data_IF_112117254855
#
_entry.id   IF_112117254855
#
_cell.length_a   1.000
_cell.length_b   1.000
_cell.length_c   1.000
_cell.angle_alpha   90.00
_cell.angle_beta   90.00
_cell.angle_gamma   90.00
#
_symmetry.space_group_name_H-M   'P 1'
#
loop_
_entity.id
_entity.type
_entity.pdbx_description
1 polymer ?
#
# COMPACT_ATOMS: atom_id res chain seq x y z
N UNK A 1 -7.16 0.97 -13.11
CA UNK A 1 -7.41 0.75 -15.01
C UNK A 1 -7.57 1.78 -15.87
N UNK A 2 -7.18 3.51 -15.02
CA UNK A 2 -6.99 4.79 -15.75
C UNK A 2 -5.49 4.41 -16.35
N UNK A 3 -4.66 3.60 -15.68
CA UNK A 3 -3.15 4.05 -16.11
C UNK A 3 -2.90 2.95 -17.39
N UNK A 4 -4.22 2.22 -17.49
CA UNK A 4 -4.12 1.17 -18.66
C UNK A 4 -4.27 1.81 -20.10
N UNK A 5 -5.80 2.60 -19.43
CA UNK A 5 -6.50 3.22 -20.44
C UNK A 5 -5.86 4.17 -21.50
N UNK A 6 -5.08 4.90 -20.73
CA UNK A 6 -3.73 6.25 -20.78
C UNK A 6 -3.04 5.87 -21.68
N UNK A 7 -2.27 4.70 -21.38
CA UNK A 7 -1.28 4.41 -21.76
C UNK A 7 -1.23 3.59 -23.30
N UNK A 8 -2.55 2.88 -23.40
CA UNK A 8 -2.95 2.17 -24.95
C UNK A 8 -3.50 3.49 -25.62
N UNK A 9 -4.15 4.57 -24.87
CA UNK A 9 -4.82 5.70 -26.48
C UNK A 9 -3.64 6.58 -26.62
N UNK A 10 -2.79 6.97 -25.42
CA UNK A 10 -1.15 7.26 -26.33
C UNK A 10 -0.62 5.89 -27.21
N UNK A 11 -0.32 5.32 -27.22
CA UNK A 11 0.14 3.85 -28.01
C UNK A 11 -0.64 4.11 -29.58
N UNK A 12 -1.96 4.35 -29.28
CA UNK A 12 -3.07 4.55 -30.54
C UNK A 12 -2.69 5.71 -31.26
N UNK A 13 -2.56 6.73 -30.65
CA UNK A 13 -2.13 8.12 -30.92
C UNK A 13 -0.79 8.45 -31.33
N UNK A 14 -0.19 7.02 -32.10
CA UNK A 14 1.38 7.27 -32.60
C UNK A 14 2.65 7.55 -31.27
N UNK A 15 2.14 7.62 -29.59
CA UNK A 15 3.20 7.96 -28.88
C UNK A 15 3.57 6.94 -28.74
N UNK A 16 4.87 6.81 -27.85
CA UNK A 16 5.56 5.69 -27.15
C UNK A 16 5.71 5.99 -26.12
N UNK A 17 5.47 4.71 -25.09
CA UNK A 17 5.32 4.64 -23.93
C UNK A 17 7.01 4.10 -23.24
N UNK A 18 7.19 5.08 -22.34
CA UNK A 18 8.62 4.29 -21.72
C UNK A 18 8.46 4.19 -20.03
N UNK A 19 9.55 3.32 -20.14
CA UNK A 19 9.28 2.86 -18.31
C UNK A 19 10.79 3.73 -18.29
N UNK A 20 10.30 4.32 -17.11
CA UNK A 20 11.58 5.16 -16.12
C UNK A 20 11.43 4.27 -14.78
N UNK A 21 12.65 3.68 -14.63
CA UNK A 21 13.10 2.53 -13.51
C UNK A 21 13.32 3.57 -12.32
N UNK A 22 12.36 4.77 -11.65
CA UNK A 22 12.28 5.78 -10.44
C UNK A 22 11.27 4.86 -9.92
N UNK A 23 11.97 5.02 -8.33
CA UNK A 23 11.18 4.57 -7.21
C UNK A 23 10.48 5.74 -6.83
N UNK A 24 9.04 4.83 -6.62
CA UNK A 24 8.40 5.69 -6.08
C UNK A 24 7.71 4.97 -5.00
N UNK A 25 6.83 5.60 -3.68
CA UNK A 25 6.31 5.32 -2.16
C UNK A 25 4.76 4.86 -2.53
N UNK A 26 4.69 4.41 -2.69
CA UNK A 26 3.05 3.55 -3.12
C UNK A 26 2.35 2.99 -1.92
N UNK A 27 1.18 3.97 -1.04
CA UNK A 27 0.79 3.14 0.20
C UNK A 27 -0.67 2.65 -0.89
N UNK A 28 -0.46 1.60 -0.37
CA UNK A 28 -0.80 0.43 -1.34
C UNK A 28 -2.19 -0.17 -0.61
N UNK A 29 -3.61 0.16 -0.73
CA UNK A 29 -4.65 -0.29 -0.05
C UNK A 29 -5.75 0.76 0.44
N UNK A 30 -5.09 2.07 0.25
CA UNK A 30 -6.26 3.29 1.11
C UNK A 30 -7.37 3.16 0.32
N UNK A 31 -7.76 2.78 -0.65
CA UNK A 31 -8.54 2.56 -1.99
C UNK A 31 -9.68 1.20 -1.37
N UNK A 32 -9.18 0.63 -1.54
CA UNK A 32 -9.83 -0.49 -1.26
C UNK A 32 -8.89 -2.05 -0.76
N UNK A 33 -9.50 -2.33 0.44
CA UNK A 33 -9.15 -3.76 1.01
C UNK A 33 -8.74 -4.70 -0.03
N UNK A 34 -8.02 -5.17 0.02
CA UNK A 34 -6.93 -6.39 -0.93
C UNK A 34 -7.64 -7.55 -0.34
N UNK A 35 -8.46 -8.62 -1.29
CA UNK A 35 -8.91 -9.59 -1.15
C UNK A 35 -10.26 -9.14 -0.82
N UNK A 36 -11.07 -7.73 -0.84
CA UNK A 36 -12.38 -8.14 -0.58
C UNK A 36 -13.40 -8.50 -2.07
N UNK A 37 -14.46 -8.81 -1.88
CA UNK A 37 -15.34 -8.85 -2.89
C UNK A 37 -15.38 -7.86 -3.67
N UNK A 38 -15.79 -6.64 -3.29
CA UNK A 38 -15.68 -5.23 -4.03
C UNK A 38 -14.40 -5.21 -5.37
N UNK A 39 -12.45 -5.57 -4.15
CA UNK A 39 -11.60 -5.20 -5.09
C UNK A 39 -11.42 -6.06 -6.43
N UNK A 40 -11.96 -7.63 -6.34
CA UNK A 40 -12.15 -7.97 -7.23
C UNK A 40 -13.22 -7.72 -8.37
N UNK A 41 -14.42 -7.27 -7.81
CA UNK A 41 -15.32 -6.90 -8.60
C UNK A 41 -14.86 -5.24 -9.70
N UNK A 42 -14.47 -4.34 -8.87
CA UNK A 42 -14.10 -3.22 -9.64
C UNK A 42 -12.85 -3.57 -10.27
N UNK A 43 -11.96 -4.22 -10.17
CA UNK A 43 -10.95 -4.69 -10.70
C UNK A 43 -11.31 -5.27 -12.68
N UNK A 44 -12.46 -6.32 -12.38
CA UNK A 44 -13.18 -6.87 -13.53
C UNK A 44 -13.69 -6.12 -14.03
N UNK A 45 -14.58 -5.05 -13.51
CA UNK A 45 -15.48 -3.95 -14.10
C UNK A 45 -14.15 -2.93 -14.93
N UNK A 46 -13.78 -2.54 -14.68
CA UNK A 46 -12.52 -1.91 -15.40
C UNK A 46 -11.79 -2.59 -16.38
N UNK A 47 -11.43 -3.57 -16.90
CA UNK A 47 -11.18 -4.40 -17.40
C UNK A 47 -12.28 -4.79 -18.68
N UNK A 48 -13.58 -5.28 -18.17
CA UNK A 48 -14.31 -5.07 -19.26
C UNK A 48 -14.61 -3.70 -19.56
N UNK A 49 -15.00 -2.71 -18.75
CA UNK A 49 -15.20 -1.39 -19.62
C UNK A 49 -13.48 -1.46 -20.71
N UNK A 50 -12.77 -0.92 -20.11
CA UNK A 50 -11.55 -1.18 -21.35
C UNK A 50 -11.76 -1.81 -22.54
N UNK A 51 -12.06 -3.28 -22.43
CA UNK A 51 -12.29 -3.96 -23.62
C UNK A 51 -13.28 -3.40 -24.28
N UNK A 52 -14.33 -3.14 -23.51
CA UNK A 52 -15.65 -2.85 -24.55
C UNK A 52 -15.83 -1.43 -25.05
N UNK A 53 -14.54 -0.45 -24.42
CA UNK A 53 -14.18 0.62 -24.85
C UNK A 53 -13.31 0.74 -26.08
N UNK A 54 -12.15 -0.71 -26.44
CA UNK A 54 -11.32 -0.30 -27.53
C UNK A 54 -11.61 -1.82 -28.34
N UNK A 55 -12.33 -2.44 -28.03
CA UNK A 55 -12.47 -3.55 -29.06
C UNK A 55 -13.96 -3.78 -29.13
N UNK A 56 -14.70 -2.97 -30.00
CA UNK A 56 -16.01 -2.89 -29.86
C UNK A 56 -17.01 -3.71 -31.14
N UNK A 57 -15.52 -4.21 -32.10
CA UNK A 57 -15.94 -5.12 -32.99
C UNK A 57 -15.99 -6.75 -32.65
N UNK A 58 -15.56 -6.85 -31.51
CA UNK A 58 -15.29 -8.29 -31.45
C UNK A 58 -16.39 -8.90 -31.08
N UNK A 59 -16.28 -10.30 -31.64
CA UNK A 59 -17.52 -10.71 -31.48
C UNK A 59 -18.22 -10.76 -29.92
N UNK A 60 -19.76 -11.09 -29.78
CA UNK A 60 -20.59 -11.31 -28.45
C UNK A 60 -19.76 -12.43 -27.89
N UNK A 61 -19.64 -13.50 -28.57
CA UNK A 61 -18.84 -14.62 -27.94
C UNK A 61 -17.76 -14.67 -27.16
N UNK A 62 -16.85 -13.37 -27.72
CA UNK A 62 -15.38 -13.53 -27.05
C UNK A 62 -15.68 -12.65 -26.26
N UNK A 63 -16.61 -11.63 -25.61
CA UNK A 63 -17.08 -11.25 -24.69
C UNK A 63 -17.40 -11.81 -23.84
N UNK A 64 -18.26 -12.35 -24.25
CA UNK A 64 -18.98 -13.71 -22.86
C UNK A 64 -18.07 -14.78 -22.69
N UNK A 65 -17.14 -15.10 -23.65
CA UNK A 65 -15.76 -15.98 -22.53
C UNK A 65 -15.36 -15.40 -21.83
N UNK A 66 -14.55 -14.29 -21.97
CA UNK A 66 -14.20 -13.13 -21.08
C UNK A 66 -14.69 -12.95 -20.10
N UNK A 67 -16.48 -12.71 -19.98
CA UNK A 67 -16.84 -12.31 -18.81
C UNK A 67 -17.22 -14.06 -18.05
N UNK A 68 -16.88 -14.73 -18.54
CA UNK A 68 -17.51 -16.36 -17.81
C UNK A 68 -16.05 -17.02 -17.39
N UNK A 69 -14.66 -16.22 -17.58
CA UNK A 69 -13.72 -16.63 -17.30
C UNK A 69 -12.75 -15.83 -16.41
N UNK A 70 -14.00 -14.57 -15.90
CA UNK A 70 -13.75 -13.67 -14.77
C UNK A 70 -14.54 -14.40 -14.20
N UNK A 71 -15.81 -14.81 -14.11
CA UNK A 71 -16.75 -15.22 -13.11
C UNK A 71 -16.39 -16.69 -12.34
N UNK A 72 -16.18 -17.49 -13.57
CA UNK A 72 -15.46 -18.74 -13.30
C UNK A 72 -13.74 -18.42 -12.25
N UNK A 73 -13.00 -17.79 -12.23
CA UNK A 73 -12.00 -17.29 -11.61
C UNK A 73 -12.43 -16.80 -9.94
N UNK A 74 -13.43 -15.92 -10.24
CA UNK A 74 -13.98 -15.57 -8.84
C UNK A 74 -14.72 -16.40 -8.23
N UNK A 75 -15.14 -17.42 -8.72
CA UNK A 75 -16.32 -18.37 -8.10
C UNK A 75 -14.92 -19.31 -7.50
N UNK A 76 -14.03 -19.46 -7.74
CA UNK A 76 -13.01 -20.68 -7.85
C UNK A 76 -12.27 -19.61 -6.25
N UNK A 77 -11.74 -18.67 -6.93
CA UNK A 77 -11.26 -17.97 -5.38
C UNK A 77 -12.64 -17.73 -4.60
N UNK A 78 -13.99 -17.24 -4.47
CA UNK A 78 -14.94 -18.08 -3.52
C UNK A 78 -14.99 -19.14 -2.81
N UNK A 79 -14.85 -20.16 -3.66
CA UNK A 79 -14.63 -21.36 -3.24
C UNK A 79 -14.02 -21.99 -2.35
N UNK A 80 -12.17 -21.58 -2.51
CA UNK A 80 -11.28 -21.78 -2.33
C UNK A 80 -11.75 -21.29 -0.31
N UNK A 81 -11.93 -19.85 -0.55
CA UNK A 81 -12.32 -18.98 0.83
C UNK A 81 -13.29 -19.92 1.55
N UNK A 82 -14.13 -20.42 1.03
CA UNK A 82 -15.07 -20.96 2.10
C UNK A 82 -14.34 -22.36 2.21
N UNK A 83 -14.00 -23.10 1.74
CA UNK A 83 -13.10 -24.10 2.03
C UNK A 83 -11.75 -24.24 2.92
N UNK A 84 -11.64 -23.09 2.89
CA UNK A 84 -9.83 -22.78 3.77
C UNK A 84 -10.54 -21.97 4.89
N UNK A 85 -11.26 -21.04 5.34
CA UNK A 85 -12.48 -20.71 6.38
C UNK A 85 -11.97 -20.99 7.43
N UNK A 86 -12.24 -22.84 7.58
CA UNK A 86 -11.90 -23.60 8.94
C UNK A 86 -10.35 -23.28 9.55
N UNK A 87 -9.96 -23.47 9.11
CA UNK A 87 -8.43 -23.23 9.14
C UNK A 87 -7.45 -21.72 9.16
N UNK A 88 -8.44 -20.86 8.58
CA UNK A 88 -7.60 -19.58 8.91
C UNK A 88 -9.01 -19.01 9.73
N UNK A 89 -8.36 -18.96 11.32
CA UNK A 89 -9.01 -18.31 12.49
C UNK A 89 -8.65 -16.39 12.12
N UNK A 90 -9.32 -15.74 11.14
CA UNK A 90 -9.03 -14.48 11.36
C UNK A 90 -9.55 -13.65 12.84
N UNK A 91 -8.11 -13.85 13.17
CA UNK A 91 -7.99 -12.86 14.80
C UNK A 91 -8.34 -11.37 14.48
N UNK A 92 -9.36 -10.98 14.18
CA UNK A 92 -9.24 -9.60 14.29
C UNK A 92 -8.98 -9.29 15.84
N UNK A 93 -7.31 -9.62 15.78
CA UNK A 93 -7.03 -8.90 16.79
C UNK A 93 -7.18 -7.22 16.21
N UNK A 94 -7.94 -6.55 17.19
CA UNK A 94 -7.41 -5.23 17.55
C UNK A 94 -6.08 -5.56 18.13
N UNK A 95 -5.02 -5.76 17.60
CA UNK A 95 -3.39 -5.58 17.29
C UNK A 95 -3.24 -4.15 18.09
N UNK A 96 -3.45 -3.48 19.50
CA UNK A 96 -2.71 -2.55 20.19
C UNK A 96 -1.56 -3.00 18.95
N UNK A 97 -0.95 -2.15 18.88
CA UNK A 97 0.72 -2.05 18.14
C UNK A 97 1.41 -2.52 19.15
N UNK A 98 1.85 -3.45 19.34
CA UNK A 98 2.59 -4.09 20.32
C UNK A 98 4.29 -3.93 19.21
N UNK A 99 4.74 -2.54 19.07
CA UNK A 99 5.80 -2.83 18.35
C UNK A 99 6.66 -1.74 19.23
N UNK A 100 8.44 -1.56 18.86
CA UNK A 100 8.59 -0.93 19.52
C UNK A 100 8.68 0.89 18.31
N UNK A 101 8.83 1.79 18.71
CA UNK A 101 8.59 2.90 18.22
C UNK A 101 9.69 3.87 17.97
N UNK A 102 10.49 4.23 16.79
CA UNK A 102 11.67 5.53 16.26
C UNK A 102 11.14 6.46 15.84
N UNK A 103 11.45 7.51 16.06
CA UNK A 103 11.16 8.65 15.52
C UNK A 103 12.42 9.60 15.09
N UNK A 104 12.36 9.65 13.72
CA UNK A 104 13.45 10.39 13.29
C UNK A 104 12.90 11.61 12.83
N UNK A 105 13.25 12.48 14.12
CA UNK A 105 13.34 14.15 13.83
C UNK A 105 13.77 14.75 14.95
N UNK A 106 13.43 16.07 14.54
CA UNK A 106 14.22 16.99 15.24
C UNK A 106 13.43 17.61 16.72
N UNK A 107 11.96 17.17 16.23
CA UNK A 107 11.08 17.34 16.93
C UNK A 107 10.06 15.95 17.74
N UNK A 108 10.37 14.88 17.91
CA UNK A 108 9.71 13.46 18.12
C UNK A 108 9.40 13.84 18.92
N UNK A 109 9.43 14.76 20.06
CA UNK A 109 7.78 14.96 21.28
C UNK A 109 6.52 14.95 20.62
N UNK A 110 6.62 16.26 19.62
CA UNK A 110 5.62 17.18 19.10
C UNK A 110 4.71 15.91 17.89
N UNK A 111 5.81 14.42 17.01
CA UNK A 111 4.90 13.42 16.32
C UNK A 111 4.70 12.88 17.16
N UNK A 112 5.23 12.08 18.36
CA UNK A 112 4.39 11.57 18.98
C UNK A 112 3.14 11.55 19.72
N UNK A 113 2.70 13.26 20.35
CA UNK A 113 1.51 13.58 20.60
C UNK A 113 0.25 13.41 19.63
N UNK A 114 0.85 13.13 17.99
CA UNK A 114 -0.25 12.54 17.13
C UNK A 114 -0.20 11.15 17.03
N UNK A 115 0.33 10.20 17.54
CA UNK A 115 -0.27 9.01 17.64
C UNK A 115 -1.16 8.82 18.80
N UNK A 116 -1.92 8.21 18.96
CA UNK A 116 -2.48 7.43 20.21
C UNK A 116 -2.22 6.62 20.47
N UNK A 117 -1.95 6.52 21.83
CA UNK A 117 -2.08 4.97 22.77
C UNK A 117 0.31 4.79 22.67
N UNK A 118 0.76 5.90 22.37
CA UNK A 118 2.16 5.83 22.27
C UNK A 118 2.87 6.00 23.57
N UNK A 119 3.61 5.43 24.38
CA UNK A 119 3.71 5.31 25.24
C UNK A 119 5.12 5.66 25.54
N UNK A 120 6.01 4.37 25.06
CA UNK A 120 7.40 4.82 25.16
C UNK A 120 7.98 5.07 23.27
N UNK A 121 8.80 5.67 23.20
CA UNK A 121 9.51 5.60 21.77
C UNK A 121 10.77 5.88 21.76
N UNK A 122 11.73 5.41 20.39
CA UNK A 122 13.37 6.08 20.76
C UNK A 122 13.24 6.90 19.76
N UNK A 123 13.94 8.38 20.24
CA UNK A 123 14.06 9.35 19.20
C UNK A 123 15.72 8.66 18.56
N UNK A 124 15.57 8.90 17.03
CA UNK A 124 16.76 8.52 16.70
C UNK A 124 17.20 9.84 15.57
N UNK A 125 18.17 9.77 15.16
CA UNK A 125 19.05 11.36 14.56
C UNK A 125 19.28 11.04 13.35
N UNK A 126 19.73 9.51 12.75
CA UNK A 126 20.55 8.95 11.47
C UNK A 126 19.66 8.08 11.12
N UNK A 127 19.63 7.45 9.77
CA UNK A 127 19.22 6.26 9.68
C UNK A 127 20.06 4.83 9.93
N UNK A 128 21.17 5.16 10.12
CA UNK A 128 21.82 4.21 10.54
C UNK A 128 21.45 3.92 12.15
N UNK A 129 20.62 4.52 12.59
CA UNK A 129 20.14 4.17 14.11
C UNK A 129 19.00 3.03 14.09
N UNK A 130 18.83 3.21 12.63
CA UNK A 130 17.47 1.68 12.55
C UNK A 130 18.27 0.21 12.36
N UNK A 131 17.30 0.04 13.52
CA UNK A 131 17.85 -1.34 13.95
C UNK A 131 17.72 -2.26 12.69
N UNK A 132 18.86 -3.24 12.50
CA UNK A 132 18.51 -4.38 11.62
C UNK A 132 17.90 -5.64 11.95
N UNK A 133 17.44 -6.13 11.04
CA UNK A 133 16.83 -7.22 11.18
C UNK A 133 17.51 -8.84 12.15
N UNK A 134 18.57 -8.24 12.70
CA UNK A 134 19.05 -9.38 13.37
C UNK A 134 18.82 -9.21 14.78
N UNK A 135 18.07 -7.76 14.71
CA UNK A 135 17.95 -7.56 16.59
C UNK A 135 16.72 -7.90 16.96
N UNK A 136 16.23 -8.64 17.45
CA UNK A 136 14.67 -8.80 18.34
C UNK A 136 13.94 -9.66 17.59
N UNK A 137 12.78 -9.87 17.90
CA UNK A 137 11.46 -10.21 17.07
C UNK A 137 10.22 -9.51 17.52
N UNK A 138 10.68 -8.29 17.45
CA UNK A 138 9.44 -7.28 17.94
C UNK A 138 9.14 -6.59 16.46
N UNK A 139 7.87 -5.95 16.13
CA UNK A 139 7.50 -5.19 15.25
C UNK A 139 8.27 -3.85 15.54
N UNK A 140 8.34 -3.11 14.40
CA UNK A 140 9.06 -1.45 14.56
C UNK A 140 8.09 -0.65 13.72
N UNK A 141 7.67 0.42 14.43
CA UNK A 141 7.17 1.70 13.82
C UNK A 141 7.96 2.52 13.60
N UNK A 142 8.75 3.28 12.47
CA UNK A 142 9.30 3.88 11.84
C UNK A 142 9.19 5.21 11.67
N UNK A 143 8.74 6.34 12.25
CA UNK A 143 9.05 7.42 11.72
C UNK A 143 9.59 8.60 10.97
N UNK A 144 9.58 8.77 10.05
CA UNK A 144 10.34 9.69 8.99
C UNK A 144 10.03 10.92 8.77
N UNK A 145 10.59 12.00 9.44
CA UNK A 145 9.82 13.36 9.32
C UNK A 145 10.43 13.85 7.55
N UNK A 146 9.54 14.40 6.91
CA UNK A 146 9.63 15.06 5.75
C UNK A 146 10.48 16.45 5.63
N UNK A 147 10.57 16.99 6.71
CA UNK A 147 11.06 18.26 7.54
C UNK A 147 12.42 18.26 7.43
N UNK A 148 13.23 17.23 7.84
CA UNK A 148 14.47 17.01 8.45
C UNK A 148 15.19 16.42 7.19
N UNK A 149 14.10 15.15 6.22
CA UNK A 149 14.90 14.34 5.23
C UNK A 149 13.75 14.68 4.10
N UNK A 150 14.27 14.72 2.69
CA UNK A 150 14.08 14.44 1.69
C UNK A 150 13.37 13.56 1.15
N UNK A 151 12.50 13.96 0.01
CA UNK A 151 12.02 12.90 -0.33
C UNK A 151 12.92 11.41 -0.95
N UNK A 152 13.61 11.73 -1.80
CA UNK A 152 14.73 10.97 -1.75
C UNK A 152 15.43 10.11 -0.59
N UNK A 153 15.91 10.88 0.23
CA UNK A 153 16.87 10.39 1.41
C UNK A 153 15.48 9.44 1.88
N UNK A 154 14.13 9.58 2.58
CA UNK A 154 13.07 9.02 2.75
C UNK A 154 12.71 7.80 2.05
N UNK A 155 12.81 7.34 0.86
CA UNK A 155 13.03 6.50 -0.31
C UNK A 155 13.93 5.54 -0.27
N UNK A 156 15.03 6.26 -0.26
CA UNK A 156 16.21 5.25 0.02
C UNK A 156 16.93 4.78 1.33
N UNK A 157 16.19 5.23 2.56
CA UNK A 157 16.18 4.71 3.45
C UNK A 157 14.91 3.44 3.81
N UNK A 158 13.85 3.88 3.22
CA UNK A 158 12.91 2.59 3.46
C UNK A 158 13.01 1.45 2.55
N UNK A 159 14.17 1.77 1.69
CA UNK A 159 14.54 0.92 0.42
C UNK A 159 15.97 -0.01 1.30
N UNK A 160 16.31 0.35 2.01
CA UNK A 160 18.07 0.16 2.75
C UNK A 160 17.45 -0.78 3.47
N UNK A 161 16.84 0.13 4.46
CA UNK A 161 16.51 -0.91 5.87
C UNK A 161 14.93 -1.55 5.55
N UNK A 162 14.74 -2.04 4.50
CA UNK A 162 13.54 -2.87 4.05
C UNK A 162 13.31 -4.31 5.02
N UNK A 163 12.77 -4.59 6.02
CA UNK A 163 12.50 -5.76 6.43
C UNK A 163 11.12 -5.70 6.66
N UNK A 164 10.76 -7.20 6.76
CA UNK A 164 9.15 -7.82 7.26
C UNK A 164 8.39 -6.71 8.56
N UNK A 165 9.36 -6.79 9.26
CA UNK A 165 9.20 -5.78 10.04
C UNK A 165 9.00 -4.58 11.08
N UNK A 166 9.80 -4.02 9.76
CA UNK A 166 9.93 -2.15 9.75
C UNK A 166 8.68 -1.82 9.20
N UNK A 167 7.58 -1.07 9.59
CA UNK A 167 6.66 -0.81 9.08
C UNK A 167 6.92 1.13 9.00
N UNK A 168 7.13 1.74 7.98
CA UNK A 168 7.80 3.13 7.62
C UNK A 168 6.19 3.92 7.87
N UNK A 169 6.15 4.98 8.91
CA UNK A 169 5.11 5.99 8.65
C UNK A 169 5.78 7.41 8.26
N UNK A 170 5.14 8.41 7.46
CA UNK A 170 6.03 9.46 7.30
C UNK A 170 5.32 10.63 7.71
N UNK A 171 6.17 11.34 8.60
CA UNK A 171 5.80 12.68 8.67
C UNK A 171 5.31 14.20 8.31
N UNK A 172 4.84 14.47 7.87
CA UNK A 172 4.65 15.81 7.07
C UNK A 172 4.35 17.02 7.78
N UNK A 173 5.46 17.97 8.35
CA UNK A 173 5.54 19.24 9.07
C UNK A 173 4.17 19.97 8.73
N UNK A 174 4.31 20.32 7.60
CA UNK A 174 3.31 21.60 6.90
C UNK A 174 2.06 21.45 7.31
N UNK A 175 1.61 19.86 7.08
CA UNK A 175 -0.29 19.83 7.47
C UNK A 175 -0.30 18.95 9.22
N UNK A 176 0.74 18.83 9.55
CA UNK A 176 0.85 17.91 10.78
C UNK A 176 0.76 16.28 11.23
N UNK A 177 0.65 15.80 9.88
CA UNK A 177 0.27 14.66 9.74
C UNK A 177 0.86 13.23 9.22
N UNK A 178 0.78 12.11 9.79
CA UNK A 178 1.84 10.98 9.69
C UNK A 178 0.70 10.28 8.79
N UNK A 179 1.30 9.65 7.82
CA UNK A 179 1.16 8.55 6.95
C UNK A 179 1.42 7.22 7.05
N UNK A 180 0.39 6.09 7.07
CA UNK A 180 0.97 4.90 6.99
C UNK A 180 0.38 3.92 6.08
N UNK A 181 0.35 2.80 5.81
CA UNK A 181 0.10 2.12 4.54
C UNK A 181 -1.55 1.65 5.36
N UNK A 182 -1.53 1.72 6.19
CA UNK A 182 -2.82 1.43 7.79
C UNK A 182 -4.02 2.20 7.61
N UNK A 183 -3.45 3.43 8.12
CA UNK A 183 -4.02 4.83 8.46
C UNK A 183 -3.17 6.13 8.38
N UNK A 184 -4.14 7.41 8.62
CA UNK A 184 -3.51 9.05 8.56
C UNK A 184 -3.96 8.90 10.24
N UNK A 185 -2.93 9.79 10.79
CA UNK A 185 -2.95 9.92 11.93
C UNK A 185 -2.87 11.80 11.76
N UNK A 186 -3.68 12.82 12.37
CA UNK A 186 -3.92 13.89 12.15
C UNK A 186 -3.94 14.58 13.98
N UNK A 187 -3.97 15.51 14.02
CA UNK A 187 -4.35 16.09 15.16
C UNK A 187 -6.05 16.30 15.63
N UNK A 188 -6.07 16.02 16.62
CA UNK A 188 -7.35 16.06 16.82
C UNK A 188 -8.50 17.32 16.70
#
# INVERSE_FOLDING_TARGET
GEDIDLSYRLVLAGYTNYFLPTPIIHYKGESTKKGSLRYVRVFYEAMLIFFKKHYPHYSKGYYLAVKFSIFFRASLAAAYRVVSFPFHKHGKTDKKEKGKWYILSRTPQTIARLIPGIKHYTPIWSADEIPSSSERQDDRHIILDSGLLSYREIIETIQSKSDVRNHFLIYTPDSEIIISPQQTYTKP
#
